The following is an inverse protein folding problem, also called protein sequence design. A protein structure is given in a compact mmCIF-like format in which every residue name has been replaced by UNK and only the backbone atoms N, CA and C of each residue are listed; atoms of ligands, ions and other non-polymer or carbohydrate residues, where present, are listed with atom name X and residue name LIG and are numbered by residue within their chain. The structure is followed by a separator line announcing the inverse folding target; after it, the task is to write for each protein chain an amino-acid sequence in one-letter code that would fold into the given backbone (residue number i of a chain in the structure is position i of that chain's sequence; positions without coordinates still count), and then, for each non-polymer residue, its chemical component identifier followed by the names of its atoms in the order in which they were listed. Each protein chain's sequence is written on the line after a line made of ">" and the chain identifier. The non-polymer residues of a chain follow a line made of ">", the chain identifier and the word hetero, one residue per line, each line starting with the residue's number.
data_IF_360545483162
#
_entry.id   IF_360545483162
#
_cell.length_a   1.000
_cell.length_b   1.000
_cell.length_c   1.000
_cell.angle_alpha   90.00
_cell.angle_beta   90.00
_cell.angle_gamma   90.00
#
_symmetry.space_group_name_H-M   'P 1'
#
loop_
_entity.id
_entity.type
_entity.pdbx_description
1 polymer ?
#
# COMPACT_ATOMS: atom_id res chain seq x y z
N UNK A 1 2.94 3.94 2.33
CA UNK A 1 2.19 2.61 1.87
C UNK A 1 1.47 2.76 0.55
N UNK A 2 1.11 1.84 -0.25
CA UNK A 2 -0.25 1.93 -0.96
C UNK A 2 -0.70 0.62 -0.84
N UNK A 3 -2.30 0.81 -0.94
CA UNK A 3 -2.73 -0.76 -1.06
C UNK A 3 -3.39 -0.89 -2.05
N UNK A 4 -3.88 -1.70 -2.54
CA UNK A 4 -5.04 -2.64 -3.88
C UNK A 4 -6.14 -3.16 -3.66
N UNK A 5 -7.25 -2.95 -3.37
CA UNK A 5 -8.44 -3.74 -3.29
C UNK A 5 -9.13 -3.74 -4.87
N UNK A 6 -8.45 -5.04 -5.17
CA UNK A 6 -8.46 -5.24 -6.98
C UNK A 6 -10.17 -5.78 -7.09
N UNK A 7 -11.07 -5.42 -7.91
CA UNK A 7 -12.62 -5.53 -8.02
C UNK A 7 -12.14 -7.15 -9.45
N UNK A 8 -13.05 -7.89 -9.08
CA UNK A 8 -12.92 -9.26 -10.02
C UNK A 8 -14.28 -9.89 -10.26
N UNK A 9 -14.78 -11.03 -10.68
CA UNK A 9 -15.83 -11.56 -10.91
C UNK A 9 -16.47 -12.09 -9.28
N UNK A 10 -16.03 -12.00 -8.35
CA UNK A 10 -16.57 -12.62 -6.79
C UNK A 10 -16.53 -11.10 -6.08
N UNK A 11 -15.68 -9.90 -6.42
CA UNK A 11 -15.58 -8.76 -5.70
C UNK A 11 -16.18 -7.91 -6.69
N UNK A 12 -17.56 -7.21 -6.52
CA UNK A 12 -17.56 -5.97 -7.48
C UNK A 12 -17.13 -4.78 -7.19
N UNK A 13 -16.56 -3.64 -7.80
CA UNK A 13 -16.08 -2.68 -7.40
C UNK A 13 -17.13 -1.87 -6.51
N UNK A 14 -17.95 -1.57 -5.67
CA UNK A 14 -18.90 -1.15 -5.02
C UNK A 14 -18.58 -1.47 -4.05
N UNK A 15 -18.54 -3.25 -3.65
CA UNK A 15 -17.96 -4.30 -2.16
C UNK A 15 -16.02 -3.81 -2.26
N UNK A 16 -15.21 -3.80 -3.06
CA UNK A 16 -14.07 -3.28 -2.58
C UNK A 16 -14.14 -1.63 -2.40
N UNK A 17 -14.76 -0.89 -2.51
CA UNK A 17 -14.98 0.34 -2.54
C UNK A 17 -15.00 0.44 -0.62
N UNK A 18 -16.46 -0.47 -0.51
CA UNK A 18 -16.46 -0.71 0.80
C UNK A 18 -15.94 -1.09 1.86
N UNK A 19 -15.06 -1.79 1.10
CA UNK A 19 -13.88 -2.76 2.11
C UNK A 19 -12.91 -1.96 2.25
N UNK A 20 -12.39 -0.96 1.54
CA UNK A 20 -11.30 0.12 1.54
C UNK A 20 -11.41 0.99 2.69
N UNK A 21 -12.84 1.55 2.37
CA UNK A 21 -12.98 2.18 3.58
C UNK A 21 -13.30 1.98 5.21
N UNK A 22 -14.32 0.75 4.69
CA UNK A 22 -14.20 -0.41 6.37
C UNK A 22 -12.48 -0.31 7.10
N UNK A 23 -11.93 -0.89 6.03
CA UNK A 23 -10.73 -0.96 6.66
C UNK A 23 -9.91 0.11 7.13
N UNK A 24 -9.70 1.50 6.24
CA UNK A 24 -9.32 2.61 6.98
C UNK A 24 -10.28 3.23 7.85
N UNK A 25 -11.43 2.84 7.98
CA UNK A 25 -12.05 3.68 9.37
C UNK A 25 -11.15 2.60 10.77
N UNK A 26 -11.33 1.20 10.30
CA UNK A 26 -11.01 0.24 11.37
C UNK A 26 -9.54 -0.10 11.42
N UNK A 27 -8.38 0.44 11.04
CA UNK A 27 -7.22 0.78 11.14
C UNK A 27 -6.92 2.61 11.54
N UNK A 28 -8.06 3.39 11.81
CA UNK A 28 -8.00 4.70 12.61
C UNK A 28 -8.15 4.57 13.39
N UNK A 29 -8.86 3.70 14.47
CA UNK A 29 -9.79 3.50 15.40
C UNK A 29 -8.77 2.80 15.91
N UNK A 30 -8.22 1.43 15.25
CA UNK A 30 -7.20 0.87 16.26
C UNK A 30 -5.87 1.51 16.40
N UNK A 31 -5.12 2.19 15.28
CA UNK A 31 -3.82 2.36 15.12
C UNK A 31 -3.89 3.85 14.72
N UNK A 32 -4.55 4.78 14.44
CA UNK A 32 -4.71 5.67 14.10
C UNK A 32 -3.90 6.95 15.10
N UNK A 33 -3.49 6.35 15.87
CA UNK A 33 -2.81 7.62 17.45
C UNK A 33 -1.66 6.73 17.53
N UNK A 34 -0.30 7.02 17.83
CA UNK A 34 0.33 6.06 17.81
C UNK A 34 1.68 7.31 19.71
N UNK A 35 1.28 7.29 20.64
CA UNK A 35 2.08 7.92 21.84
C UNK A 35 3.58 7.70 21.80
N UNK A 36 4.95 8.25 21.22
CA UNK A 36 5.96 7.93 21.11
C UNK A 36 6.44 8.19 22.31
N UNK A 37 7.63 7.63 22.91
CA UNK A 37 8.39 7.51 24.26
C UNK A 37 9.18 9.37 24.45
N UNK A 38 9.64 9.87 23.07
CA UNK A 38 9.57 10.83 23.36
C UNK A 38 8.43 12.38 23.02
N UNK A 39 7.49 11.58 23.42
CA UNK A 39 6.40 12.48 23.70
C UNK A 39 5.61 13.17 22.35
N UNK A 40 5.62 12.52 21.01
CA UNK A 40 5.49 12.65 19.60
C UNK A 40 4.43 11.82 19.97
N UNK A 41 2.89 12.24 19.01
CA UNK A 41 1.53 11.77 18.62
C UNK A 41 2.41 11.37 17.16
N UNK A 42 2.32 10.31 17.00
CA UNK A 42 2.04 9.51 15.11
C UNK A 42 0.81 9.44 14.85
N UNK A 43 0.35 9.89 13.79
CA UNK A 43 -0.98 10.03 13.16
C UNK A 43 -1.06 10.00 11.52
N UNK A 44 -2.04 8.63 11.55
CA UNK A 44 -1.97 8.62 9.91
C UNK A 44 -3.02 9.13 9.16
N UNK A 45 -2.62 9.51 7.88
CA UNK A 45 -3.79 10.08 6.52
C UNK A 45 -3.36 8.85 5.44
N UNK A 46 -5.50 8.83 5.61
CA UNK A 46 -5.31 7.86 4.32
C UNK A 46 -6.18 8.62 3.40
N UNK A 47 -6.12 8.57 2.06
CA UNK A 47 -6.99 9.17 0.81
C UNK A 47 -7.32 7.90 -0.10
N UNK A 48 -8.41 7.84 -0.44
CA UNK A 48 -8.62 6.15 -0.88
C UNK A 48 -9.78 7.36 -2.63
N UNK A 49 -8.98 6.35 -3.19
CA UNK A 49 -9.47 6.42 -4.97
C UNK A 49 -9.74 5.10 -5.64
N UNK A 50 -10.26 5.08 -6.67
CA UNK A 50 -11.26 3.93 -7.20
C UNK A 50 -11.61 4.23 -8.41
N UNK A 51 -11.55 2.98 -9.45
CA UNK A 51 -11.81 3.06 -10.73
C UNK A 51 -10.20 2.12 -11.69
N UNK A 52 -10.10 2.26 -12.96
CA UNK A 52 -9.19 1.55 -13.70
C UNK A 52 -8.25 2.20 -13.38
N UNK A 53 -7.03 1.02 -13.73
CA UNK A 53 -5.18 0.92 -13.18
C UNK A 53 -4.68 0.15 -14.27
N UNK A 54 -3.61 0.53 -14.90
CA UNK A 54 -2.66 -0.15 -15.61
C UNK A 54 -1.44 -0.56 -14.70
N UNK A 55 -1.72 -2.18 -14.65
CA UNK A 55 -0.01 -2.47 -13.94
C UNK A 55 0.39 -3.37 -15.05
N UNK A 56 1.99 -2.56 -14.88
CA UNK A 56 2.66 -2.55 -16.21
C UNK A 56 3.95 -3.20 -15.51
N UNK A 57 4.79 -4.01 -15.69
CA UNK A 57 5.76 -4.50 -15.38
C UNK A 57 7.51 -3.81 -16.66
N UNK A 58 8.07 -2.78 -15.70
CA UNK A 58 9.08 -2.63 -16.47
C UNK A 58 10.83 -3.00 -15.92
N UNK A 59 11.15 -2.93 -16.55
CA UNK A 59 13.00 -3.38 -16.53
C UNK A 59 13.96 -3.96 -17.62
N UNK A 60 14.89 -4.95 -17.24
CA UNK A 60 15.42 -5.93 -17.90
C UNK A 60 15.78 -7.28 -17.66
N UNK A 61 16.56 -7.80 -17.95
CA UNK A 61 16.87 -9.37 -17.75
C UNK A 61 17.42 -9.64 -16.18
N UNK A 62 18.28 -8.47 -15.58
CA UNK A 62 18.11 -8.31 -14.12
C UNK A 62 17.27 -7.99 -13.18
N UNK A 63 16.70 -6.76 -13.46
CA UNK A 63 16.13 -5.77 -12.99
C UNK A 63 14.37 -5.82 -13.55
N UNK A 64 14.06 -6.17 -12.41
CA UNK A 64 12.47 -5.94 -12.86
C UNK A 64 11.86 -4.99 -11.68
N UNK A 65 11.10 -3.68 -12.26
CA UNK A 65 10.34 -3.06 -11.03
C UNK A 65 8.77 -3.29 -11.96
N UNK A 66 7.88 -3.08 -10.92
CA UNK A 66 5.92 -2.69 -11.53
C UNK A 66 6.46 -0.93 -11.51
N UNK A 67 5.12 -0.62 -12.24
CA UNK A 67 4.49 0.63 -12.28
C UNK A 67 3.03 0.21 -12.10
N UNK A 68 2.25 1.39 -11.42
CA UNK A 68 0.98 1.16 -11.50
C UNK A 68 0.86 2.95 -11.83
N UNK A 69 -0.03 2.70 -13.17
CA UNK A 69 -0.41 4.07 -13.79
C UNK A 69 -1.72 4.33 -14.19
N UNK A 70 -2.71 5.48 -13.75
CA UNK A 70 -4.25 5.83 -14.44
C UNK A 70 -4.71 6.78 -13.53
N UNK A 71 -5.64 7.51 -13.59
CA UNK A 71 -6.32 8.30 -13.18
C UNK A 71 -6.98 8.39 -11.45
N UNK A 72 -7.39 6.95 -10.92
CA UNK A 72 -7.62 7.05 -9.40
C UNK A 72 -5.74 6.87 -8.91
N UNK A 73 -4.67 6.47 -9.47
CA UNK A 73 -3.13 6.88 -8.86
C UNK A 73 -3.04 8.26 -9.02
N UNK A 74 -3.37 9.41 -9.53
CA UNK A 74 -3.42 10.94 -9.69
C UNK A 74 -4.18 11.35 -8.67
N UNK A 75 -5.21 10.54 -8.88
CA UNK A 75 -6.56 11.34 -8.16
C UNK A 75 -6.44 11.00 -6.68
N UNK A 76 -5.65 9.44 -6.03
CA UNK A 76 -5.44 9.69 -4.87
C UNK A 76 -3.85 10.66 -4.26
N UNK A 77 -3.28 10.15 -4.78
CA UNK A 77 -2.50 11.54 -4.80
C UNK A 77 -2.80 12.91 -4.56
N UNK A 78 -3.56 13.33 -4.97
CA UNK A 78 -4.10 14.65 -4.92
C UNK A 78 -5.26 14.62 -3.44
N UNK A 79 -5.93 13.20 -2.87
CA UNK A 79 -6.33 13.28 -2.05
C UNK A 79 -5.51 13.41 -1.00
N UNK A 80 -4.47 12.59 -0.91
CA UNK A 80 -3.43 12.44 0.29
C UNK A 80 -2.78 13.62 0.46
N UNK A 81 -2.60 14.79 -0.17
CA UNK A 81 -1.79 16.03 -0.12
C UNK A 81 -2.91 16.79 0.53
N UNK A 82 -3.97 17.04 0.37
CA UNK A 82 -5.46 17.51 1.26
C UNK A 82 -5.73 16.75 2.66
N UNK A 83 -5.01 15.86 3.02
CA UNK A 83 -5.03 14.96 4.01
C UNK A 83 -4.81 15.79 5.03
N UNK A 84 -5.34 16.08 6.25
CA UNK A 84 -4.56 16.23 7.52
C UNK A 84 -4.15 14.70 8.16
N UNK A 85 -3.40 15.06 9.14
CA UNK A 85 -3.01 14.07 10.04
C UNK A 85 -4.33 13.18 11.06
N UNK A 86 -4.64 12.12 10.37
CA UNK A 86 -6.08 11.60 11.17
C UNK A 86 -7.23 11.35 10.40
N UNK A 87 -6.89 12.12 9.09
CA UNK A 87 -7.98 12.09 8.31
C UNK A 87 -7.90 11.31 7.58
N UNK A 88 -9.50 10.47 6.84
CA UNK A 88 -9.86 9.58 5.79
C UNK A 88 -10.19 10.31 4.91
N UNK A 89 -9.54 10.39 3.96
CA UNK A 89 -10.11 11.35 2.34
C UNK A 89 -10.14 10.36 1.43
N UNK A 90 -11.71 10.31 1.01
CA UNK A 90 -12.10 9.73 -0.29
C UNK A 90 -12.59 10.61 -1.75
N UNK A 91 -12.05 10.49 -2.45
CA UNK A 91 -12.58 11.08 -3.90
C UNK A 91 -13.96 10.73 -4.12
N UNK A 92 -14.34 11.72 -4.75
CA UNK A 92 -16.08 12.14 -5.58
C UNK A 92 -15.91 10.63 -6.03
N UNK A 93 -15.21 10.91 -7.33
CA UNK A 93 -15.10 9.78 -8.25
C UNK A 93 -15.15 7.75 -7.29
N UNK A 94 -14.63 8.09 -6.41
CA UNK A 94 -15.29 6.55 -5.47
C UNK A 94 -16.11 6.30 -4.95
N UNK A 95 -16.34 7.89 -4.30
CA UNK A 95 -17.60 7.91 -3.45
C UNK A 95 -19.19 7.85 -4.65
N UNK A 96 -19.20 8.16 -6.01
CA UNK A 96 -19.90 7.49 -6.61
C UNK A 96 -20.52 6.63 -7.36
N UNK A 97 -19.74 5.53 -6.60
CA UNK A 97 -19.82 3.88 -6.90
C UNK A 97 -21.00 3.55 -5.70
N UNK A 98 -20.79 3.92 -4.24
CA UNK A 98 -21.17 3.40 -3.21
C UNK A 98 -22.57 4.34 -2.74
N UNK A 99 -23.50 3.78 -2.21
CA UNK A 99 -24.27 4.63 -1.54
C UNK A 99 -23.86 5.24 -0.05
N UNK A 100 -24.55 6.33 0.52
CA UNK A 100 -23.63 7.41 1.40
C UNK A 100 -24.21 6.82 2.84
N UNK A 101 -25.19 5.94 2.99
CA UNK A 101 -25.78 5.76 4.37
C UNK A 101 -25.35 4.80 5.40
N UNK A 102 -23.99 4.25 4.99
CA UNK A 102 -23.09 3.06 5.51
C UNK A 102 -22.06 4.35 6.66
N UNK A 103 -21.88 5.26 6.21
CA UNK A 103 -20.91 6.35 6.58
C UNK A 103 -20.76 7.46 7.48
N UNK A 104 -20.26 7.69 8.03
CA UNK A 104 -20.58 9.49 8.67
C UNK A 104 -19.59 10.18 7.79
N UNK A 105 -20.05 10.68 7.08
CA UNK A 105 -18.62 11.77 6.19
C UNK A 105 -19.43 13.70 6.05
N UNK A 106 -18.10 14.22 5.42
CA UNK A 106 -18.24 15.65 5.42
C UNK A 106 -17.54 16.32 4.04
N UNK A 107 -18.48 16.83 3.51
CA UNK A 107 -17.49 17.77 2.31
C UNK A 107 -16.63 18.31 2.69
N UNK A 108 -15.19 18.13 1.98
CA UNK A 108 -13.84 18.99 1.64
C UNK A 108 -14.01 20.40 1.50
N UNK A 109 -13.34 21.29 1.52
CA UNK A 109 -13.42 22.48 1.20
C UNK A 109 -13.60 22.77 -0.20
N UNK A 110 -12.69 22.10 -0.92
CA UNK A 110 -12.93 22.04 -2.69
C UNK A 110 -14.05 20.80 -3.10
N UNK A 111 -15.06 20.42 -2.72
CA UNK A 111 -16.31 19.92 -3.19
C UNK A 111 -15.85 18.58 -3.68
N UNK A 112 -14.90 17.98 -3.93
CA UNK A 112 -14.77 17.06 -5.13
C UNK A 112 -13.65 16.08 -4.01
N UNK A 113 -13.78 16.19 -2.51
CA UNK A 113 -13.11 15.05 -1.60
C UNK A 113 -14.43 15.52 -0.51
N UNK A 114 -14.41 13.92 0.10
CA UNK A 114 -15.14 13.59 1.15
C UNK A 114 -14.12 13.44 2.22
N UNK A 115 -14.76 14.07 3.74
CA UNK A 115 -13.75 13.17 4.51
C UNK A 115 -14.72 12.13 5.69
N UNK A 116 -14.24 10.79 5.70
CA UNK A 116 -15.04 9.74 6.17
C UNK A 116 -14.54 10.07 8.10
N UNK A 117 -15.35 9.75 8.68
CA UNK A 117 -15.13 10.02 10.22
C UNK A 117 -15.78 8.21 10.92
N UNK A 118 -16.60 7.81 10.46
CA UNK A 118 -16.65 6.57 11.48
C UNK A 118 -18.23 5.74 10.54
N UNK A 119 -18.78 4.83 10.97
CA UNK A 119 -19.62 4.33 10.56
C UNK A 119 -21.06 4.59 11.11
N UNK A 120 -22.16 4.33 10.10
CA UNK A 120 -23.40 4.97 10.90
C UNK A 120 -23.96 3.63 11.63
N UNK A 121 -25.23 3.67 12.10
CA UNK A 121 -26.15 2.47 12.43
C UNK A 121 -26.28 1.32 11.59
N UNK A 122 -26.23 1.62 9.99
CA UNK A 122 -26.16 1.17 9.30
C UNK A 122 -25.32 0.70 8.49
N UNK A 123 -24.32 0.07 8.96
CA UNK A 123 -23.48 -0.49 8.51
C UNK A 123 -23.00 -2.36 8.71
N UNK A 124 -23.60 -3.05 7.48
CA UNK A 124 -23.66 -4.15 7.61
C UNK A 124 -23.28 -5.05 8.80
N UNK A 125 -24.59 -5.86 9.32
CA UNK A 125 -24.17 -6.56 10.39
C UNK A 125 -23.30 -7.71 10.79
N UNK A 126 -22.91 -8.67 9.83
CA UNK A 126 -22.14 -9.18 9.52
C UNK A 126 -20.65 -8.91 10.01
N UNK A 127 -20.28 -7.56 9.62
CA UNK A 127 -18.86 -7.11 10.05
C UNK A 127 -18.77 -6.06 11.10
N UNK A 128 -20.08 -6.27 11.90
CA UNK A 128 -20.13 -5.44 13.57
C UNK A 128 -19.41 -5.94 14.31
N UNK A 129 -19.80 -7.59 14.26
CA UNK A 129 -19.88 -8.70 15.48
C UNK A 129 -18.15 -8.82 15.28
N UNK A 130 -17.38 -9.24 13.87
CA UNK A 130 -16.51 -9.36 13.94
C UNK A 130 -15.00 -7.95 14.71
N UNK A 131 -16.13 -6.97 14.25
CA UNK A 131 -14.90 -5.94 14.53
C UNK A 131 -15.38 -5.41 15.94
N UNK A 132 -16.63 -6.08 16.68
CA UNK A 132 -16.79 -6.25 18.40
C UNK A 132 -15.43 -6.93 19.03
N UNK A 133 -15.87 -7.93 18.16
CA UNK A 133 -14.62 -9.13 18.66
C UNK A 133 -12.83 -8.44 18.36
N UNK A 134 -12.88 -7.92 17.71
CA UNK A 134 -11.45 -7.21 17.49
C UNK A 134 -11.23 -6.40 18.74
N UNK A 135 -12.14 -5.36 18.94
CA UNK A 135 -12.20 -4.34 19.92
C UNK A 135 -11.88 -5.07 21.36
N UNK A 136 -12.66 -6.04 22.03
CA UNK A 136 -12.13 -7.02 22.65
C UNK A 136 -11.23 -7.65 22.92
N UNK A 137 -10.57 -8.28 21.47
CA UNK A 137 -9.30 -8.49 22.10
C UNK A 137 -7.85 -7.69 22.29
N UNK A 138 -8.44 -6.45 22.03
CA UNK A 138 -7.41 -5.68 22.63
C UNK A 138 -7.23 -5.38 23.85
N UNK A 139 -8.30 -5.60 24.42
CA UNK A 139 -8.75 -5.21 26.26
C UNK A 139 -7.84 -7.07 27.03
N UNK A 140 -7.53 -7.24 26.31
CA UNK A 140 -6.25 -8.77 27.00
C UNK A 140 -4.92 -7.79 25.93
N UNK A 141 -4.11 -7.60 27.23
CA UNK A 141 -3.04 -7.61 26.91
C UNK A 141 -1.99 -9.32 27.60
N UNK A 142 -2.40 -10.05 26.47
CA UNK A 142 -1.11 -10.82 26.95
C UNK A 142 0.57 -10.66 27.00
N UNK A 143 1.20 -10.94 27.72
CA UNK A 143 2.24 -10.55 27.89
C UNK A 143 3.16 -11.73 27.22
N UNK A 144 3.56 -11.75 25.73
CA UNK A 144 4.25 -12.55 25.21
C UNK A 144 5.19 -12.00 24.99
N UNK A 145 5.91 -13.72 25.55
CA UNK A 145 7.07 -13.97 26.08
C UNK A 145 8.29 -13.59 24.68
N UNK A 146 9.29 -12.44 24.31
CA UNK A 146 9.48 -12.72 23.41
C UNK A 146 11.09 -13.53 23.20
N UNK A 147 10.59 -14.94 22.70
CA UNK A 147 11.51 -15.86 23.09
C UNK A 147 12.35 -15.71 21.19
N UNK A 148 13.13 -15.38 21.13
CA UNK A 148 14.44 -15.66 19.52
C UNK A 148 14.33 -17.22 18.85
N UNK A 149 13.54 -17.58 18.62
CA UNK A 149 13.00 -18.81 17.63
C UNK A 149 13.20 -17.87 16.14
N UNK A 150 14.64 -17.95 15.53
CA UNK A 150 14.54 -17.50 14.69
C UNK A 150 14.77 -17.86 12.98
N UNK A 151 13.18 -18.95 12.94
CA UNK A 151 12.74 -19.87 12.11
C UNK A 151 11.43 -19.44 12.01
N UNK A 152 10.60 -18.75 10.81
CA UNK A 152 9.79 -18.10 10.29
C UNK A 152 8.90 -19.38 10.02
N UNK A 153 7.66 -19.90 10.99
CA UNK A 153 7.58 -21.30 10.07
C UNK A 153 6.53 -20.76 9.97
N UNK A 154 5.93 -20.95 8.76
CA UNK A 154 4.93 -20.87 7.57
C UNK A 154 3.38 -21.46 8.68
N UNK A 155 2.88 -20.43 9.23
CA UNK A 155 1.97 -20.80 10.15
C UNK A 155 0.60 -21.32 9.29
N UNK A 156 -0.59 -21.96 9.93
CA UNK A 156 -1.91 -22.02 9.14
C UNK A 156 -2.63 -19.77 9.16
N UNK A 157 -2.14 -19.37 10.56
CA UNK A 157 -3.01 -18.07 10.50
C UNK A 157 -2.17 -17.39 9.43
N UNK A 158 -0.42 -17.35 8.71
CA UNK A 158 0.04 -16.36 7.76
C UNK A 158 -0.35 -16.67 6.84
N UNK A 159 -0.46 -18.22 6.59
CA UNK A 159 -1.11 -18.58 5.40
C UNK A 159 -2.69 -18.41 4.94
N UNK A 160 -3.24 -17.90 6.03
CA UNK A 160 -4.62 -17.24 6.07
C UNK A 160 -4.69 -15.53 5.84
N UNK A 161 -3.53 -14.65 5.96
CA UNK A 161 -4.01 -13.46 6.38
C UNK A 161 -2.76 -13.28 4.08
N UNK A 162 -1.95 -14.42 4.23
CA UNK A 162 -1.25 -14.52 2.76
C UNK A 162 -1.51 -15.55 2.19
N UNK A 163 -2.85 -16.08 1.40
CA UNK A 163 -2.82 -17.34 0.86
C UNK A 163 -1.66 -17.78 -0.16
N UNK A 164 -1.29 -16.36 -1.05
CA UNK A 164 -0.02 -16.77 -2.01
C UNK A 164 0.87 -17.60 -1.43
N UNK A 165 1.50 -17.62 0.03
CA UNK A 165 2.38 -18.49 0.41
C UNK A 165 2.07 -19.97 0.19
N UNK A 166 0.66 -20.38 0.06
CA UNK A 166 0.58 -21.77 -0.07
C UNK A 166 1.45 -22.26 -1.13
N UNK A 167 1.99 -21.89 -1.43
CA UNK A 167 2.20 -22.36 -3.58
C UNK A 167 3.76 -21.98 -3.28
N UNK A 168 4.28 -21.14 -2.68
CA UNK A 168 5.97 -21.34 -2.12
C UNK A 168 6.56 -21.31 -1.86
N UNK A 169 7.29 -22.66 -2.45
CA UNK A 169 8.55 -23.54 -1.83
C UNK A 169 9.55 -22.96 -0.67
N UNK A 170 9.76 -23.12 0.67
CA UNK A 170 10.05 -22.24 1.52
C UNK A 170 11.62 -21.68 1.06
N UNK A 171 12.28 -22.58 -0.14
CA UNK A 171 13.39 -22.11 -0.61
C UNK A 171 13.68 -21.76 -1.83
N UNK A 172 12.43 -21.79 -2.77
CA UNK A 172 12.77 -21.65 -4.06
C UNK A 172 11.82 -20.09 -4.24
N UNK A 173 12.37 -19.00 -4.61
CA UNK A 173 12.19 -17.55 -4.76
C UNK A 173 12.32 -18.14 -6.45
N UNK A 174 11.17 -17.82 -7.38
CA UNK A 174 10.87 -18.14 -8.72
C UNK A 174 12.47 -16.90 -9.26
N UNK A 175 12.94 -17.53 -10.67
CA UNK A 175 13.77 -16.28 -10.99
C UNK A 175 13.17 -15.36 -11.54
N UNK A 176 11.81 -15.07 -12.01
CA UNK A 176 11.40 -14.41 -12.22
C UNK A 176 11.13 -13.34 -11.24
N UNK A 177 10.91 -13.98 -10.17
CA UNK A 177 10.83 -12.56 -8.49
C UNK A 177 11.77 -11.99 -7.73
N UNK A 178 12.53 -12.95 -8.25
CA UNK A 178 14.46 -12.49 -7.87
C UNK A 178 14.38 -10.77 -8.39
N UNK A 179 13.74 -10.84 -9.54
CA UNK A 179 14.81 -9.61 -10.19
C UNK A 179 14.09 -8.56 -9.68
N UNK A 180 12.98 -8.98 -8.67
CA UNK A 180 12.40 -7.64 -8.19
C UNK A 180 13.09 -7.10 -6.82
N UNK A 181 14.09 -7.88 -5.98
CA UNK A 181 14.42 -8.27 -4.92
C UNK A 181 16.21 -7.07 -4.96
N UNK A 182 16.76 -6.31 -4.06
CA UNK A 182 17.85 -5.63 -4.66
C UNK A 182 19.24 -6.91 -4.27
N UNK A 183 20.19 -6.56 -4.81
CA UNK A 183 20.90 -7.85 -4.73
C UNK A 183 21.80 -7.96 -3.46
N UNK A 184 22.17 -6.91 -2.61
CA UNK A 184 22.32 -7.23 -1.50
C UNK A 184 21.04 -8.35 -0.64
N UNK A 185 19.68 -8.49 -0.90
CA UNK A 185 18.78 -8.86 0.00
C UNK A 185 18.63 -10.71 -0.86
N UNK A 186 19.03 -10.34 -2.28
CA UNK A 186 19.09 -11.36 -2.64
C UNK A 186 20.38 -12.52 -2.37
N UNK A 187 21.54 -11.99 -2.61
CA UNK A 187 22.91 -12.43 -1.67
C UNK A 187 22.50 -13.07 -0.64
N UNK A 188 21.72 -12.21 0.72
CA UNK A 188 21.88 -12.58 1.92
C UNK A 188 20.66 -13.89 2.12
N UNK A 189 19.65 -13.84 1.20
CA UNK A 189 18.72 -14.82 0.88
C UNK A 189 19.64 -16.25 0.31
N UNK A 190 20.39 -16.44 -0.45
CA UNK A 190 21.27 -17.06 -1.58
C UNK A 190 22.29 -17.52 -0.40
N UNK A 191 23.18 -17.04 0.05
CA UNK A 191 24.17 -17.35 1.41
C UNK A 191 23.66 -17.87 2.68
N UNK A 192 22.44 -17.84 3.27
CA UNK A 192 21.93 -17.96 3.93
C UNK A 192 22.16 -16.84 5.43
N UNK A 193 22.49 -15.79 5.18
CA UNK A 193 22.92 -14.70 5.62
C UNK A 193 22.19 -13.44 6.61
N UNK A 194 22.25 -13.66 8.07
CA UNK A 194 21.02 -12.99 8.39
C UNK A 194 20.65 -11.35 7.92
N UNK A 195 19.33 -11.55 7.40
CA UNK A 195 19.08 -9.95 7.43
C UNK A 195 19.10 -9.07 7.78
N UNK A 196 19.67 -9.07 9.18
CA UNK A 196 19.95 -7.63 10.62
C UNK A 196 21.10 -7.18 9.80
N UNK A 197 22.15 -8.00 9.02
CA UNK A 197 23.46 -7.50 8.38
C UNK A 197 22.96 -6.37 7.49
N UNK A 198 21.69 -6.10 6.52
CA UNK A 198 21.00 -4.92 6.04
C UNK A 198 20.63 -3.99 6.84
N UNK A 199 20.66 -4.02 8.03
CA UNK A 199 20.24 -3.05 8.96
C UNK A 199 21.49 -2.22 9.81
N UNK A 200 21.65 -1.24 8.59
CA UNK A 200 22.63 -0.55 9.05
C UNK A 200 22.68 1.08 9.42
N UNK A 201 23.10 1.95 9.85
CA UNK A 201 23.28 3.58 10.17
C UNK A 201 24.76 3.50 8.61
N UNK A 202 24.30 4.31 7.92
CA UNK A 202 25.56 4.41 7.16
C UNK A 202 25.56 5.91 6.43
N UNK A 203 26.51 6.38 5.98
CA UNK A 203 26.70 7.30 4.96
C UNK A 203 26.21 7.15 3.35
N UNK A 204 25.19 8.05 2.97
CA UNK A 204 24.89 7.73 1.64
C UNK A 204 24.77 9.31 1.24
N UNK A 205 25.00 9.03 -0.22
CA UNK A 205 24.45 10.20 -1.50
C UNK A 205 23.49 9.63 -1.98
N UNK A 206 22.34 9.93 -1.97
CA UNK A 206 20.84 9.86 -2.71
C UNK A 206 20.73 11.29 -4.06
N UNK A 207 20.27 10.07 -5.18
CA UNK A 207 20.05 10.81 -6.47
C UNK A 207 18.77 10.35 -6.49
N UNK A 208 17.77 11.95 -6.34
CA UNK A 208 16.56 11.71 -6.74
C UNK A 208 16.02 12.30 -8.44
N UNK A 209 15.88 11.32 -9.05
CA UNK A 209 15.58 11.77 -10.25
C UNK A 209 13.72 12.29 -10.64
N UNK A 210 13.54 13.20 -10.89
CA UNK A 210 11.97 13.31 -11.09
C UNK A 210 11.68 13.56 -12.39
N UNK A 211 11.18 12.53 -13.13
CA UNK A 211 10.98 12.74 -14.53
C UNK A 211 9.45 13.03 -14.72
N UNK A 212 9.30 14.38 -15.03
CA UNK A 212 7.94 14.95 -15.90
C UNK A 212 7.58 14.54 -17.34
N UNK A 213 6.26 13.08 -17.84
CA UNK A 213 6.56 13.09 -19.06
C UNK A 213 5.38 13.99 -19.57
N UNK A 214 5.23 14.08 -21.18
CA UNK A 214 3.68 14.79 -21.52
C UNK A 214 2.93 14.04 -21.64
N UNK A 215 1.65 14.31 -21.56
CA UNK A 215 0.66 13.56 -21.97
C UNK A 215 0.39 12.70 -22.81
N UNK A 216 0.22 11.73 -23.11
CA UNK A 216 0.28 10.58 -23.79
C UNK A 216 -0.50 9.23 -23.49
N UNK A 217 -0.70 8.47 -24.57
CA UNK A 217 -1.78 7.27 -24.73
C UNK A 217 -0.90 6.07 -23.67
N UNK A 218 -1.87 5.41 -22.70
CA UNK A 218 -0.78 4.94 -21.43
C UNK A 218 0.18 3.68 -22.47
N UNK A 219 -0.38 3.41 -22.78
CA UNK A 219 0.83 2.16 -24.05
C UNK A 219 2.43 2.60 -24.02
N UNK A 220 1.79 4.12 -24.55
CA UNK A 220 3.29 4.86 -24.87
C UNK A 220 4.07 5.31 -23.83
N UNK A 221 2.95 5.81 -22.75
CA UNK A 221 3.73 6.13 -21.27
C UNK A 221 4.80 4.99 -20.79
N UNK A 222 3.87 3.75 -20.81
CA UNK A 222 4.56 2.67 -20.48
C UNK A 222 6.28 2.57 -20.64
N UNK A 223 5.70 2.41 -22.38
CA UNK A 223 7.08 2.24 -23.12
C UNK A 223 8.65 3.07 -23.04
N UNK A 224 7.63 4.58 -22.74
CA UNK A 224 8.44 5.68 -22.78
C UNK A 224 9.48 5.22 -20.97
N UNK A 225 8.34 5.10 -20.06
CA UNK A 225 9.83 4.75 -18.90
C UNK A 225 9.73 3.88 -18.75
N UNK A 226 9.66 2.52 -19.64
CA UNK A 226 10.71 1.71 -19.61
C UNK A 226 11.92 1.71 -20.20
N UNK A 227 12.04 2.88 -21.27
CA UNK A 227 13.15 3.06 -22.48
C UNK A 227 13.75 4.17 -21.01
N UNK A 228 13.07 4.76 -20.24
CA UNK A 228 14.32 5.92 -19.60
C UNK A 228 14.50 4.80 -18.12
N UNK A 229 13.95 4.27 -17.33
CA UNK A 229 14.55 3.34 -16.67
C UNK A 229 15.33 1.93 -16.85
N UNK A 230 15.15 1.76 -18.25
CA UNK A 230 16.85 0.98 -18.62
C UNK A 230 17.63 2.13 -19.01
N UNK A 231 17.61 3.12 -19.49
CA UNK A 231 18.55 4.04 -19.60
C UNK A 231 19.31 4.72 -18.03
N UNK A 232 18.31 4.91 -17.30
CA UNK A 232 19.25 4.73 -15.94
C UNK A 232 19.79 3.69 -15.36
N UNK A 233 19.16 2.52 -15.92
CA UNK A 233 20.02 1.38 -15.22
C UNK A 233 21.13 1.30 -15.85
N UNK A 234 21.30 1.59 -16.99
CA UNK A 234 22.69 0.99 -18.24
C UNK A 234 23.60 1.94 -17.36
N UNK A 235 23.41 3.20 -16.64
CA UNK A 235 24.24 3.96 -15.60
C UNK A 235 24.66 3.60 -14.77
N UNK A 236 23.94 2.53 -13.91
CA UNK A 236 24.12 1.53 -13.10
C UNK A 236 25.34 0.40 -13.39
N UNK A 237 24.51 -0.82 -14.48
CA UNK A 237 24.88 -1.78 -14.75
C UNK A 237 24.17 -1.72 -16.40
N UNK A 238 24.79 -3.06 -17.16
CA UNK A 238 24.73 -3.31 -18.54
C UNK A 238 23.71 -4.52 -19.15
N UNK A 239 22.54 -4.02 -20.11
CA UNK A 239 21.94 -4.71 -20.53
C UNK A 239 20.29 -5.38 -20.66
N UNK A 240 19.97 -5.22 -21.81
CA UNK A 240 18.47 -5.75 -22.62
C UNK A 240 17.00 -6.17 -21.70
N UNK A 241 16.18 -4.80 -22.30
CA UNK A 241 14.64 -4.75 -21.80
C UNK A 241 13.44 -5.68 -21.84
N UNK A 242 12.64 -5.60 -20.85
CA UNK A 242 11.54 -6.74 -20.88
C UNK A 242 9.79 -6.00 -20.63
N UNK A 243 8.97 -5.79 -21.19
CA UNK A 243 7.32 -5.18 -20.61
C UNK A 243 6.74 -5.99 -20.89
N UNK A 244 5.83 -5.89 -20.16
CA UNK A 244 4.56 -6.96 -19.83
C UNK A 244 3.15 -5.80 -19.01
N UNK A 245 2.22 -5.49 -19.70
CA UNK A 245 1.08 -5.08 -19.61
C UNK A 245 0.09 -5.59 -19.46
N UNK A 246 -0.78 -5.36 -17.76
CA UNK A 246 -1.87 -6.59 -17.35
C UNK A 246 -3.18 -5.02 -17.01
N UNK A 247 -4.49 -5.14 -17.69
CA UNK A 247 -5.54 -3.83 -17.72
C UNK A 247 -5.99 -4.71 -16.56
N UNK A 248 -7.10 -4.26 -15.15
CA UNK A 248 -7.52 -4.35 -14.43
C UNK A 248 -8.33 -2.60 -13.48
N UNK A 249 -9.80 -2.77 -13.27
CA UNK A 249 -10.29 -1.91 -12.04
C UNK A 249 -9.96 -2.40 -10.51
N UNK A 250 -9.01 -1.30 -9.63
CA UNK A 250 -9.04 -1.33 -8.88
C UNK A 250 -9.13 -0.11 -7.61
N UNK A 251 -9.04 -0.30 -6.77
CA UNK A 251 -9.44 0.88 -5.25
C UNK A 251 -8.04 0.78 -4.58
N UNK A 252 -7.70 2.37 -4.28
CA UNK A 252 -6.08 2.70 -4.05
C UNK A 252 -6.45 3.23 -2.08
N UNK A 253 -5.55 2.48 -1.31
CA UNK A 253 -5.47 3.44 -0.12
C UNK A 253 -4.16 3.81 -0.80
N UNK A 254 -3.91 5.52 -0.35
CA UNK A 254 -2.88 5.63 -0.30
C UNK A 254 -2.94 6.08 1.29
N UNK A 255 -1.99 5.48 1.94
CA UNK A 255 -1.59 6.17 3.59
C UNK A 255 0.52 6.33 3.35
N UNK A 256 0.48 7.49 3.81
CA UNK A 256 1.51 8.27 3.84
C UNK A 256 2.02 8.89 4.92
N UNK A 257 3.61 8.39 5.63
CA UNK A 257 3.86 9.35 6.84
C UNK A 257 3.27 10.10 7.99
N UNK A 258 4.18 9.19 8.93
CA UNK A 258 4.63 9.93 10.40
C UNK A 258 4.12 11.39 10.56
N UNK A 259 3.52 12.17 10.53
CA UNK A 259 3.62 13.22 11.05
C UNK A 259 4.08 13.65 12.62
N UNK A 260 5.17 14.11 12.92
CA UNK A 260 5.34 14.90 14.57
C UNK A 260 4.04 15.73 14.73
N UNK A 261 3.25 15.64 15.11
CA UNK A 261 2.71 16.81 16.12
C UNK A 261 3.45 17.87 17.47
N UNK A 262 4.53 18.16 16.77
CA UNK A 262 5.21 19.25 17.93
C UNK A 262 4.61 20.42 18.46
N UNK A 263 2.98 20.10 19.47
CA UNK A 263 2.92 21.01 19.91
C UNK A 263 4.00 21.64 20.87
N UNK A 264 4.27 23.08 20.56
CA UNK A 264 5.26 23.74 20.86
C UNK A 264 4.21 24.55 21.76
N UNK A 265 4.49 24.57 23.40
CA UNK A 265 3.40 24.82 24.20
C UNK A 265 4.51 25.56 25.36
#
# INVERSE_FOLDING_TARGET
>A
MLVLFKSNSSVSLPDAIHRAIDTAIIVQLSYGHYKTDVGVTLRMKMAISAGEVHFALVGNDVFSHYIVVGQPVWKVKLAERIAQPGDIIVTYYAWSYIHDNEYVWEPCSDKVHLKIKSFTSYWRSTKRIIFADITSREDQESHDSLEPEDTIKIDSEMLAIRPRLKHVTAHIVSSSLQKFLIKPVLNAVENNEPLELLTEMRQIVTVFLNIVLKPKHIDELIREINSIFNSVCKYSFCTKSTIKICYKSYVFISSLELLKDTKVS
#
